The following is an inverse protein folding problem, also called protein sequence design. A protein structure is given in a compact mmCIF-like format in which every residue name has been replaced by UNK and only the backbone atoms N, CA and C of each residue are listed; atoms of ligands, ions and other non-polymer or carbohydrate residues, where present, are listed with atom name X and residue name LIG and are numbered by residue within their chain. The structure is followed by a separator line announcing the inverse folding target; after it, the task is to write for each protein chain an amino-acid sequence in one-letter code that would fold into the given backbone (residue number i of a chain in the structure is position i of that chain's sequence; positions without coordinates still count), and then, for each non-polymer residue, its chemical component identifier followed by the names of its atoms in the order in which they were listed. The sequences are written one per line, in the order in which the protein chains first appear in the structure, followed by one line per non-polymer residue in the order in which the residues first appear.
data_IF_215360823795
#
_entry.id   IF_215360823795
#
_cell.length_a   1.000
_cell.length_b   1.000
_cell.length_c   1.000
_cell.angle_alpha   90.00
_cell.angle_beta   90.00
_cell.angle_gamma   90.00
#
_symmetry.space_group_name_H-M   'P 1'
#
loop_
_entity.id
_entity.type
_entity.pdbx_description
1 polymer ?
#
# COMPACT_ATOMS: atom_id res chain seq x y z
N UNK A 1 -16.41 6.10 -17.96
CA UNK A 1 -15.19 5.21 -17.91
C UNK A 1 -15.22 4.37 -16.09
N UNK A 2 -15.25 3.07 -16.63
CA UNK A 2 -15.24 1.74 -15.46
C UNK A 2 -14.41 1.43 -14.86
N UNK A 3 -13.87 2.88 -13.91
CA UNK A 3 -12.64 2.43 -13.10
C UNK A 3 -12.65 1.19 -12.18
N UNK A 4 -11.72 0.11 -12.78
CA UNK A 4 -11.89 -1.20 -12.12
C UNK A 4 -10.74 -0.83 -10.86
N UNK A 5 -11.35 -0.44 -10.06
CA UNK A 5 -10.95 -0.26 -8.59
C UNK A 5 -10.87 -1.34 -7.97
N UNK A 6 -9.78 -2.17 -7.01
CA UNK A 6 -9.44 -3.19 -6.27
C UNK A 6 -8.63 -2.72 -4.93
N UNK A 7 -8.83 -3.17 -3.83
CA UNK A 7 -8.21 -2.78 -2.93
C UNK A 7 -7.31 -3.89 -2.48
N UNK A 8 -6.34 -3.88 -1.27
CA UNK A 8 -5.28 -4.78 -1.40
C UNK A 8 -4.85 -4.62 0.50
N UNK A 9 -4.77 -5.26 0.98
CA UNK A 9 -4.24 -5.25 2.58
C UNK A 9 -3.04 -5.92 2.59
N UNK A 10 -1.82 -4.98 2.53
CA UNK A 10 -0.53 -5.06 3.10
C UNK A 10 0.29 -5.09 4.62
N UNK A 11 0.56 -5.86 4.86
CA UNK A 11 1.18 -6.47 6.22
C UNK A 11 2.62 -5.66 5.92
N UNK A 12 2.79 -4.95 7.15
CA UNK A 12 4.83 -4.65 7.03
C UNK A 12 5.04 -5.31 8.16
N UNK A 13 5.87 -5.99 8.19
CA UNK A 13 6.79 -6.60 9.42
C UNK A 13 7.55 -5.69 10.31
N UNK A 14 7.72 -4.97 10.06
CA UNK A 14 8.66 -3.94 10.60
C UNK A 14 7.44 -2.73 11.21
N UNK A 15 7.95 -2.70 12.20
CA UNK A 15 7.63 -1.25 13.41
C UNK A 15 7.66 -0.40 13.24
N UNK A 16 6.56 0.01 12.27
CA UNK A 16 6.64 1.77 11.66
C UNK A 16 6.36 2.47 12.90
N UNK A 17 6.83 4.18 13.17
CA UNK A 17 6.76 4.85 13.50
C UNK A 17 5.59 5.70 12.80
N UNK A 18 4.76 6.28 13.26
CA UNK A 18 3.35 7.41 12.56
C UNK A 18 4.10 7.96 11.57
N UNK A 19 5.01 9.04 12.22
CA UNK A 19 5.85 9.14 10.97
C UNK A 19 6.33 9.01 9.47
N UNK A 20 6.95 7.77 9.76
CA UNK A 20 7.50 6.68 8.75
C UNK A 20 6.50 6.39 8.25
N UNK A 21 5.14 5.93 8.75
CA UNK A 21 3.88 5.48 8.43
C UNK A 21 3.55 6.59 7.53
N UNK A 22 2.66 7.63 7.86
CA UNK A 22 2.50 8.81 7.23
C UNK A 22 3.68 8.99 5.46
N UNK A 23 4.60 8.96 5.92
CA UNK A 23 5.68 8.99 4.90
C UNK A 23 5.66 8.12 3.38
N UNK A 24 5.25 6.79 4.23
CA UNK A 24 5.19 5.59 3.11
C UNK A 24 3.86 5.67 2.54
N UNK A 25 2.54 6.65 3.17
CA UNK A 25 1.37 6.37 2.91
C UNK A 25 1.79 7.96 1.63
N UNK A 26 2.05 8.85 1.64
CA UNK A 26 2.27 9.38 0.64
C UNK A 26 3.29 9.43 -0.03
N UNK A 27 4.37 8.40 -0.46
CA UNK A 27 4.75 7.83 -1.29
C UNK A 27 4.13 6.88 -1.80
N UNK A 28 3.19 5.78 -1.58
CA UNK A 28 2.77 5.09 -1.93
C UNK A 28 1.48 5.54 -2.79
N UNK A 29 0.71 6.84 -2.09
CA UNK A 29 -0.12 7.85 -2.88
C UNK A 29 0.12 8.45 -4.66
N UNK A 30 1.64 8.61 -4.93
CA UNK A 30 2.40 9.05 -5.73
C UNK A 30 2.51 7.86 -6.82
N UNK A 31 2.14 6.91 -6.05
CA UNK A 31 2.47 5.44 -7.04
C UNK A 31 1.49 5.63 -8.93
N UNK A 32 1.83 5.13 -9.85
CA UNK A 32 0.42 5.36 -10.83
C UNK A 32 -0.08 4.47 -10.34
N UNK A 33 -1.58 4.54 -10.88
CA UNK A 33 -2.31 3.74 -10.56
C UNK A 33 -3.25 3.69 -9.07
N UNK A 34 -2.48 4.27 -8.08
CA UNK A 34 -2.93 4.30 -6.54
C UNK A 34 -3.85 5.25 -6.41
N UNK A 35 -5.37 4.98 -6.17
CA UNK A 35 -6.62 5.54 -6.09
C UNK A 35 -6.60 6.47 -4.82
N UNK A 36 -5.93 5.28 -3.30
CA UNK A 36 -5.99 5.52 -1.76
C UNK A 36 -5.38 4.68 -1.35
N UNK A 37 -5.01 5.55 0.10
CA UNK A 37 -3.68 4.50 0.48
C UNK A 37 -4.44 5.05 2.27
N UNK A 38 -4.38 4.25 2.93
CA UNK A 38 -4.53 4.40 3.89
C UNK A 38 -4.15 3.08 5.32
N UNK A 39 -3.63 3.77 6.80
CA UNK A 39 -3.10 2.65 7.37
C UNK A 39 -3.93 2.00 8.05
N UNK A 40 -4.22 1.19 9.51
CA UNK A 40 -5.14 0.89 10.25
C UNK A 40 -4.66 1.80 11.84
N UNK A 41 -4.63 2.46 12.45
CA UNK A 41 -4.43 3.37 13.76
C UNK A 41 -4.32 2.13 14.92
N UNK A 42 -5.34 1.20 14.85
CA UNK A 42 -5.41 0.62 16.12
C UNK A 42 -4.02 -0.43 15.76
N UNK A 43 -3.47 -0.81 14.19
CA UNK A 43 -3.15 -1.90 13.66
C UNK A 43 -1.60 -1.41 12.72
N UNK A 44 -0.74 -0.69 13.34
CA UNK A 44 0.39 0.16 12.53
C UNK A 44 0.74 -0.36 11.93
N UNK A 45 0.86 -1.55 11.20
CA UNK A 45 1.77 -2.99 10.66
C UNK A 45 0.58 -3.29 8.93
N UNK A 46 -0.59 -2.83 9.18
CA UNK A 46 -1.39 -3.16 8.37
C UNK A 46 -1.42 -1.49 7.46
N UNK A 47 -1.60 -1.83 6.00
CA UNK A 47 -1.89 -0.74 5.27
C UNK A 47 -2.43 -1.18 3.97
N UNK A 48 -3.74 -0.43 3.96
CA UNK A 48 -4.72 -1.13 2.91
C UNK A 48 -4.74 -0.02 1.48
N UNK A 49 -4.25 -0.70 0.25
CA UNK A 49 -4.25 0.41 -0.85
C UNK A 49 -5.18 -0.13 -2.00
N UNK A 50 -6.08 1.08 -2.09
CA UNK A 50 -6.89 0.88 -3.25
C UNK A 50 -6.58 1.53 -4.34
N UNK A 51 -6.33 1.03 -5.64
CA UNK A 51 -5.47 0.89 -7.05
C UNK A 51 -6.52 0.39 -7.41
N UNK A 52 -6.01 1.13 -9.07
CA UNK A 52 -7.04 0.90 -10.45
C UNK A 52 -6.17 -0.06 -11.28
N UNK A 53 -6.93 -1.49 -11.05
CA UNK A 53 -6.10 -2.72 -11.87
C UNK A 53 -6.22 -2.46 -13.09
N UNK A 54 -6.34 -1.58 -14.17
CA UNK A 54 -6.33 -1.42 -15.29
C UNK A 54 -4.96 -0.61 -15.44
N UNK A 55 -4.42 0.35 -14.66
CA UNK A 55 -3.29 1.15 -14.24
C UNK A 55 -2.75 0.59 -13.68
N UNK A 56 -2.19 -0.62 -12.85
CA UNK A 56 -1.56 -0.89 -12.07
C UNK A 56 -1.64 -2.32 -11.18
N UNK A 57 -1.18 -3.32 -10.16
CA UNK A 57 -1.01 -4.35 -9.91
C UNK A 57 -0.66 -4.37 -8.60
N UNK A 58 -1.48 -5.31 -7.43
CA UNK A 58 -0.54 -5.68 -6.16
C UNK A 58 0.69 -5.87 -6.60
N UNK A 59 1.17 -6.80 -7.01
CA UNK A 59 2.59 -7.14 -7.39
C UNK A 59 3.06 -6.14 -7.11
N UNK A 60 3.04 -5.18 -8.46
CA UNK A 60 3.78 -4.15 -8.93
C UNK A 60 4.10 -3.13 -7.24
N UNK A 61 3.00 -2.83 -6.86
CA UNK A 61 2.74 -2.13 -5.39
C UNK A 61 3.46 -2.64 -4.32
N UNK A 62 3.38 -4.15 -4.33
CA UNK A 62 4.13 -4.60 -3.13
C UNK A 62 5.93 -4.48 -3.83
N UNK A 63 6.25 -4.65 -4.87
CA UNK A 63 7.69 -4.90 -5.27
C UNK A 63 8.12 -3.22 -4.93
N UNK A 64 7.35 -2.09 -4.75
CA UNK A 64 7.72 -0.89 -4.11
C UNK A 64 8.14 -0.65 -2.52
N UNK A 65 6.98 -1.26 -2.25
CA UNK A 65 7.63 -1.70 -0.69
C UNK A 65 8.73 -2.35 -0.41
N UNK A 66 8.85 -3.21 -1.26
CA UNK A 66 10.77 -4.56 -1.56
C UNK A 66 11.43 -3.60 -1.87
N UNK A 67 11.46 -2.90 -2.58
CA UNK A 67 12.99 -1.91 -3.31
C UNK A 67 13.08 -0.74 -2.03
N UNK A 68 11.95 0.09 -1.30
CA UNK A 68 12.56 0.50 0.18
C UNK A 68 13.24 0.09 1.11
N UNK A 69 13.52 -1.29 0.97
CA UNK A 69 14.09 -2.08 2.09
C UNK A 69 12.73 -2.56 3.01
N UNK A 70 11.94 -2.27 3.06
CA UNK A 70 10.26 -2.82 3.73
C UNK A 70 9.84 -4.27 3.52
N UNK A 71 9.77 -5.23 4.68
CA UNK A 71 9.00 -6.22 4.34
C UNK A 71 7.73 -6.53 4.24
N UNK A 72 7.25 -5.94 2.79
CA UNK A 72 5.61 -5.91 3.29
C UNK A 72 5.32 -7.34 2.71
N UNK A 73 3.60 -7.65 2.79
CA UNK A 73 3.22 -8.72 2.40
C UNK A 73 1.90 -8.55 1.74
N UNK A 74 1.45 -8.94 1.16
CA UNK A 74 -0.22 -8.80 0.76
C UNK A 74 -1.03 -10.43 2.06
N UNK A 75 -1.82 -9.81 2.49
CA UNK A 75 -2.69 -10.73 3.27
C UNK A 75 -3.96 -10.55 3.06
N UNK A 76 -4.42 -9.53 2.46
CA UNK A 76 -5.85 -10.17 1.77
C UNK A 76 -6.23 -9.67 0.27
N UNK A 77 -7.01 -9.59 -0.42
CA UNK A 77 -7.54 -9.44 -1.76
C UNK A 77 -9.19 -9.36 -1.35
#
# INVERSE_FOLDING_TARGET
MSANLNEIMVHIQEVLDEAALHSLEEAVRKETGVISVGHNPEKSHMIMVVYDSESTRASNLLHSFEKRGLHAQVVGM
#
